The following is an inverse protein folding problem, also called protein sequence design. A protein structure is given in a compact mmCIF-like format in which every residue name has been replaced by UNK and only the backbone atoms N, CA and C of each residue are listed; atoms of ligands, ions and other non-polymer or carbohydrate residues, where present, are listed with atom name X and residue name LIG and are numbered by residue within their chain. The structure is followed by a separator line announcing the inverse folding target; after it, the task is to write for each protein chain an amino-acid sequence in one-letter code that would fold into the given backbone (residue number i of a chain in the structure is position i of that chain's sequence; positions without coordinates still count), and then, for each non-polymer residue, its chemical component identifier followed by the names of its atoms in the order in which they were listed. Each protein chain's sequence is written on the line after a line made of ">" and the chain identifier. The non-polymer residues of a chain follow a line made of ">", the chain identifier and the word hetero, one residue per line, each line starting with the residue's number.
data_IF_778202552488
#
_entry.id   IF_778202552488
#
_cell.length_a   1.000
_cell.length_b   1.000
_cell.length_c   1.000
_cell.angle_alpha   90.00
_cell.angle_beta   90.00
_cell.angle_gamma   90.00
#
_symmetry.space_group_name_H-M   'P 1'
#
loop_
_entity.id
_entity.type
_entity.pdbx_description
1 polymer ?
#
# COMPACT_ATOMS: atom_id res chain seq x y z
N UNK A 1 -11.86 6.71 2.23
CA UNK A 1 -10.99 6.58 3.51
C UNK A 1 -9.74 5.38 2.98
N UNK A 2 -8.71 6.36 2.87
CA UNK A 2 -7.39 5.35 2.58
C UNK A 2 -6.67 4.89 4.20
N UNK A 3 -6.79 3.05 3.60
CA UNK A 3 -5.82 2.93 4.68
C UNK A 3 -4.50 2.05 4.60
N UNK A 4 -3.92 1.74 5.49
CA UNK A 4 -1.96 1.35 5.04
C UNK A 4 -2.05 0.80 5.91
N UNK A 5 -1.09 -0.89 5.88
CA UNK A 5 -0.13 -1.32 7.04
C UNK A 5 0.87 -1.94 6.56
N UNK A 6 1.84 -1.83 7.16
CA UNK A 6 3.15 -2.36 6.98
C UNK A 6 3.57 -3.21 8.55
N UNK A 7 4.41 -4.53 8.06
CA UNK A 7 5.15 -4.85 9.07
C UNK A 7 6.23 -5.76 8.75
N UNK A 8 6.82 -5.74 9.61
CA UNK A 8 8.13 -6.67 9.64
C UNK A 8 8.11 -8.21 9.83
N UNK A 9 8.37 -8.97 8.87
CA UNK A 9 7.83 -10.39 9.33
C UNK A 9 8.89 -11.10 8.69
N UNK A 10 8.61 -12.64 9.10
CA UNK A 10 9.35 -13.98 8.48
C UNK A 10 8.37 -15.01 8.52
N UNK A 11 8.20 -15.44 6.97
CA UNK A 11 7.99 -16.72 7.28
C UNK A 11 8.20 -17.92 7.53
N UNK A 12 7.37 -18.86 8.04
CA UNK A 12 7.67 -20.08 9.18
C UNK A 12 8.85 -20.73 8.37
N UNK A 13 10.12 -21.19 8.70
CA UNK A 13 10.96 -22.10 7.66
C UNK A 13 11.80 -21.36 6.34
N UNK A 14 11.55 -20.16 6.49
CA UNK A 14 12.12 -19.19 5.82
C UNK A 14 13.32 -18.51 6.88
N UNK A 15 14.60 -18.15 6.17
CA UNK A 15 15.74 -17.68 6.82
C UNK A 15 15.91 -16.19 6.47
N UNK A 16 15.13 -15.56 5.22
CA UNK A 16 14.84 -13.94 5.14
C UNK A 16 13.21 -13.56 5.38
N UNK A 17 13.90 -12.20 6.10
CA UNK A 17 12.57 -11.15 6.61
C UNK A 17 12.56 -10.70 5.22
N UNK A 18 11.12 -10.33 5.63
CA UNK A 18 9.83 -9.38 4.18
C UNK A 18 8.92 -8.17 4.70
N UNK A 19 9.04 -7.67 4.42
CA UNK A 19 7.57 -6.15 4.50
C UNK A 19 6.43 -6.54 4.11
N UNK A 20 5.65 -7.16 4.78
CA UNK A 20 4.12 -7.65 4.20
C UNK A 20 3.16 -6.37 4.40
N UNK A 21 2.61 -5.85 3.73
CA UNK A 21 1.52 -4.60 3.19
C UNK A 21 0.11 -5.18 3.00
N UNK A 22 -0.40 -3.95 3.23
CA UNK A 22 -1.69 -4.05 3.02
C UNK A 22 -2.84 -2.84 2.86
N UNK A 23 -3.41 -2.56 1.83
CA UNK A 23 -3.87 -1.21 1.78
C UNK A 23 -5.25 -1.33 1.49
N UNK A 24 -6.10 -0.13 1.91
CA UNK A 24 -7.37 -0.65 1.20
C UNK A 24 -8.26 0.72 0.96
N UNK A 25 -8.80 1.19 -0.07
CA UNK A 25 -9.22 2.22 -0.10
C UNK A 25 -11.25 1.96 -0.24
N UNK A 26 -11.79 2.90 0.66
CA UNK A 26 -13.14 2.72 0.54
C UNK A 26 -14.43 4.08 0.07
N UNK A 27 -15.03 4.02 -0.91
CA UNK A 27 -15.37 5.36 -1.15
C UNK A 27 -16.76 4.98 -0.62
N UNK A 28 -16.70 6.64 0.19
CA UNK A 28 -17.63 6.65 1.10
C UNK A 28 -19.29 7.56 0.48
N UNK A 29 -18.70 7.97 -0.55
CA UNK A 29 -19.65 8.75 -1.70
C UNK A 29 -19.50 9.83 -2.87
N UNK A 30 -19.98 10.19 -3.38
CA UNK A 30 -19.82 11.08 -4.93
C UNK A 30 -19.93 10.45 -5.75
N UNK A 31 -19.79 10.49 -7.15
CA UNK A 31 -19.01 9.75 -8.38
C UNK A 31 -17.91 8.77 -7.68
N UNK A 32 -18.27 7.56 -9.25
CA UNK A 32 -17.34 6.98 -8.89
C UNK A 32 -15.64 7.28 -9.43
N UNK A 33 -14.75 6.51 -9.36
CA UNK A 33 -13.40 7.46 -9.12
C UNK A 33 -12.79 6.27 -9.82
N UNK A 34 -11.92 6.28 -10.91
CA UNK A 34 -10.41 5.63 -11.28
C UNK A 34 -9.02 5.44 -9.90
N UNK A 35 -9.43 4.67 -9.53
CA UNK A 35 -8.24 4.88 -8.17
C UNK A 35 -7.51 3.28 -8.80
N UNK A 36 -6.01 3.70 -7.97
CA UNK A 36 -4.82 3.09 -8.07
C UNK A 36 -4.32 2.74 -7.11
N UNK A 37 -3.90 1.78 -6.25
CA UNK A 37 -3.09 1.63 -4.38
C UNK A 37 -1.54 1.19 -5.19
N UNK A 38 -0.87 2.28 -4.32
CA UNK A 38 0.20 1.94 -4.75
C UNK A 38 1.06 2.07 -3.19
N UNK A 39 2.02 1.28 -3.40
CA UNK A 39 2.89 1.40 -2.06
C UNK A 39 4.59 1.68 -2.27
N UNK A 40 4.88 3.05 -1.39
CA UNK A 40 6.12 3.78 -1.82
C UNK A 40 7.14 3.02 -0.77
N UNK A 41 8.51 2.58 -0.87
CA UNK A 41 9.92 2.34 -0.23
C UNK A 41 11.00 2.92 -0.42
N UNK A 42 11.70 3.30 0.32
CA UNK A 42 12.76 4.39 -0.20
C UNK A 42 13.81 3.52 -1.43
N UNK A 43 13.51 2.02 -1.73
CA UNK A 43 13.90 1.44 -2.47
C UNK A 43 13.10 1.09 -3.79
N UNK A 44 12.04 1.61 -3.64
CA UNK A 44 11.23 1.43 -5.35
C UNK A 44 9.17 1.80 -4.98
N UNK A 45 8.92 2.15 -5.94
CA UNK A 45 7.51 2.32 -5.69
C UNK A 45 6.75 1.09 -7.29
N UNK A 46 6.14 0.22 -6.18
CA UNK A 46 5.11 -0.88 -6.24
C UNK A 46 3.51 0.09 -6.17
N UNK A 47 3.02 -0.94 -7.93
CA UNK A 47 2.12 -0.36 -8.27
C UNK A 47 1.10 -1.18 -8.16
N UNK A 48 -0.41 -1.76 -7.93
CA UNK A 48 -1.78 -2.57 -8.17
C UNK A 48 -1.99 -1.94 -9.89
N UNK A 49 -3.25 -2.32 -9.88
CA UNK A 49 -3.96 -2.37 -11.68
C UNK A 49 -5.01 -0.93 -11.06
N UNK A 50 -4.95 -0.39 -11.88
CA UNK A 50 -6.32 0.71 -11.49
C UNK A 50 -7.74 -0.25 -11.57
N UNK A 51 -8.60 0.13 -10.86
CA UNK A 51 -9.67 -0.19 -10.35
C UNK A 51 -10.72 1.08 -10.42
N UNK A 52 -11.90 0.84 -11.02
CA UNK A 52 -13.02 1.56 -10.96
C UNK A 52 -14.09 1.29 -9.41
N UNK A 53 -13.76 2.37 -8.40
CA UNK A 53 -14.19 2.20 -7.13
C UNK A 53 -15.76 3.07 -7.31
N UNK A 54 -17.16 2.91 -7.27
CA UNK A 54 -18.21 3.43 -6.68
C UNK A 54 -18.56 3.70 -5.30
N UNK A 55 -19.58 4.82 -4.67
CA UNK A 55 -20.10 4.65 -3.47
C UNK A 55 -20.06 3.35 -2.45
N UNK A 56 -20.01 3.62 -1.61
CA UNK A 56 -19.69 1.97 -0.89
C UNK A 56 -19.29 1.11 -0.91
N UNK A 57 -18.26 1.05 -1.94
CA UNK A 57 -17.50 0.26 -2.59
C UNK A 57 -15.76 0.12 -1.37
N UNK A 58 -14.96 -0.84 -1.79
CA UNK A 58 -14.15 -1.17 -0.99
C UNK A 58 -12.93 -1.73 -2.01
N UNK A 59 -11.69 -1.26 -2.67
CA UNK A 59 -10.66 -2.10 -2.73
C UNK A 59 -9.61 -1.94 -1.53
N UNK A 60 -8.98 -3.46 -2.25
CA UNK A 60 -7.80 -3.80 -1.16
C UNK A 60 -6.31 -4.31 -2.33
N UNK A 61 -5.42 -4.19 -1.84
CA UNK A 61 -4.69 -4.91 -2.33
C UNK A 61 -3.10 -4.97 -1.48
N UNK A 62 -2.74 -6.12 -1.23
CA UNK A 62 -1.59 -6.74 -0.71
C UNK A 62 0.04 -6.83 -1.51
N UNK A 63 1.11 -6.60 -0.73
CA UNK A 63 2.43 -7.10 -1.68
C UNK A 63 3.75 -7.47 -0.15
N UNK A 64 4.11 -8.26 -0.70
CA UNK A 64 5.22 -9.10 0.19
C UNK A 64 6.45 -8.48 -0.38
N UNK A 65 7.60 -7.82 0.08
CA UNK A 65 8.88 -7.59 -0.78
C UNK A 65 10.23 -8.08 0.54
N UNK A 66 11.17 -8.14 -0.16
CA UNK A 66 12.14 -7.92 0.97
C UNK A 66 12.33 -7.11 1.57
N UNK A 67 13.15 -7.33 3.21
CA UNK A 67 13.05 -6.12 3.91
C UNK A 67 14.26 -5.05 2.92
N UNK A 68 14.88 -5.39 2.37
CA UNK A 68 16.02 -4.64 1.71
C UNK A 68 15.17 -3.45 0.85
N UNK A 69 14.08 -3.67 0.00
CA UNK A 69 13.47 -2.61 -0.48
C UNK A 69 13.06 -1.64 0.44
N UNK A 70 12.83 -1.48 1.74
CA UNK A 70 12.41 -0.85 2.67
C UNK A 70 13.97 -0.23 3.34
N UNK A 71 14.82 0.32 2.65
CA UNK A 71 16.35 0.81 2.93
C UNK A 71 16.03 1.79 4.20
N UNK A 72 15.06 2.60 4.15
CA UNK A 72 15.37 4.02 5.56
C UNK A 72 14.59 3.28 6.48
N UNK A 73 14.05 1.78 6.44
CA UNK A 73 12.88 1.34 7.16
C UNK A 73 11.60 1.73 7.14
N UNK A 74 10.92 2.32 6.33
CA UNK A 74 10.04 2.90 5.75
C UNK A 74 8.89 2.58 5.13
N UNK A 75 7.82 2.47 5.10
CA UNK A 75 6.84 2.34 3.59
C UNK A 75 5.43 3.41 4.39
N UNK A 76 5.14 4.04 2.72
CA UNK A 76 3.83 4.57 2.73
C UNK A 76 3.13 4.41 1.91
N UNK A 77 1.71 3.75 2.10
CA UNK A 77 0.88 4.12 0.91
C UNK A 77 0.12 4.99 0.42
N UNK A 78 -0.11 4.83 -0.70
CA UNK A 78 -0.43 5.75 -1.60
C UNK A 78 -1.71 5.47 -2.81
N UNK A 79 -2.72 6.61 -2.67
CA UNK A 79 -3.55 5.97 -3.60
C UNK A 79 -3.74 6.98 -4.81
N UNK A 80 -3.40 6.81 -5.84
CA UNK A 80 -3.85 7.85 -7.15
C UNK A 80 -5.35 7.70 -7.65
N UNK A 81 -6.21 8.61 -7.35
CA UNK A 81 -7.46 9.17 -8.02
C UNK A 81 -7.94 10.10 -8.85
N UNK A 82 -8.45 10.12 -10.22
CA UNK A 82 -8.48 11.24 -10.77
C UNK A 82 -7.74 11.73 -11.03
N UNK A 83 -6.66 11.83 -10.80
CA UNK A 83 -4.74 12.73 -11.16
C UNK A 83 -4.30 13.20 -10.13
N UNK A 84 -4.98 12.78 -8.99
CA UNK A 84 -4.59 13.41 -7.47
C UNK A 84 -4.22 11.91 -6.45
N UNK A 85 -3.03 12.19 -6.01
CA UNK A 85 -2.55 11.45 -5.21
C UNK A 85 -2.59 11.59 -3.75
N UNK A 86 -3.17 10.48 -3.01
CA UNK A 86 -3.65 10.77 -1.78
C UNK A 86 -2.10 10.10 -1.42
N UNK A 87 -1.78 9.89 -0.21
CA UNK A 87 -0.69 9.45 1.32
C UNK A 87 -1.41 8.90 2.39
N UNK A 88 -0.76 7.61 2.96
CA UNK A 88 -0.69 7.71 4.06
C UNK A 88 0.40 8.07 5.13
N UNK A 89 -0.13 8.07 6.37
CA UNK A 89 1.50 8.34 7.18
C UNK A 89 2.40 7.25 6.93
N UNK A 90 3.17 7.76 7.23
CA UNK A 90 4.79 6.88 6.89
C UNK A 90 4.69 5.60 7.92
N UNK A 91 4.93 4.40 7.59
CA UNK A 91 5.69 3.47 8.78
C UNK A 91 6.75 3.43 8.67
N UNK A 92 7.22 3.51 10.40
CA UNK A 92 8.38 3.19 10.26
C UNK A 92 8.89 1.73 11.38
N UNK A 93 10.57 1.54 11.36
CA UNK A 93 10.57 0.18 11.94
C UNK A 93 10.54 -1.41 10.76
N UNK A 94 10.29 -1.00 10.27
CA UNK A 94 10.27 -2.00 8.79
C UNK A 94 11.69 -2.80 8.45
N UNK A 95 12.66 -2.51 9.35
CA UNK A 95 13.80 -3.53 9.33
C UNK A 95 14.02 -2.80 11.11
#
# INVERSE_FOLDING_TARGET
>A
MLYFEAHNGREIGQSSSKVYTGERYKKTGGSAVSALLKVDFAGGLYKDTVKTVKAGQTISWSLSVPVSVASDCSAVGLMSANGTTYETPYIKQLC
#
